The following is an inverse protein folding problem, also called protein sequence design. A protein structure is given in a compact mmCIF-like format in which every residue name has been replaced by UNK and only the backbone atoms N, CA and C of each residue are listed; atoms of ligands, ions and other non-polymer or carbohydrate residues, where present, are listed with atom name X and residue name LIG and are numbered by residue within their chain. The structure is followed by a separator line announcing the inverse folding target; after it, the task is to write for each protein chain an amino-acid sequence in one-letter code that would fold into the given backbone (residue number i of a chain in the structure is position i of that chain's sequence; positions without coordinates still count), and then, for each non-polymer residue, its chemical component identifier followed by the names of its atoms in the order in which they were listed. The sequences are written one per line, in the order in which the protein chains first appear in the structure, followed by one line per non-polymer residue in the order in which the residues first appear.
data_IF_486281834010
#
_entry.id   IF_486281834010
#
_cell.length_a   1.000
_cell.length_b   1.000
_cell.length_c   1.000
_cell.angle_alpha   90.00
_cell.angle_beta   90.00
_cell.angle_gamma   90.00
#
_symmetry.space_group_name_H-M   'P 1'
#
loop_
_entity.id
_entity.type
_entity.pdbx_description
1 polymer ?
#
# COMPACT_ATOMS: atom_id res chain seq x y z
N UNK A 1 11.87 20.26 -4.25
CA UNK A 1 10.78 20.17 -3.66
C UNK A 1 9.81 20.48 -5.07
N UNK A 2 8.74 20.56 -4.94
CA UNK A 2 7.70 20.81 -5.98
C UNK A 2 6.71 21.90 -5.47
N UNK A 3 6.14 22.72 -5.94
CA UNK A 3 5.29 23.46 -5.60
C UNK A 3 4.37 23.23 -7.02
N UNK A 4 2.63 23.36 -6.49
CA UNK A 4 1.76 22.41 -7.08
C UNK A 4 0.34 23.43 -6.95
N UNK A 5 -0.70 23.25 -7.61
CA UNK A 5 -1.96 23.83 -7.32
C UNK A 5 -2.52 22.72 -6.57
N UNK A 6 -3.39 22.78 -5.42
CA UNK A 6 -3.92 21.89 -4.63
C UNK A 6 -4.97 21.26 -5.38
N UNK A 7 -5.55 21.25 -6.52
CA UNK A 7 -6.21 20.48 -7.26
C UNK A 7 -5.33 19.29 -8.25
N UNK A 8 -4.27 19.47 -8.26
CA UNK A 8 -3.40 18.26 -8.79
C UNK A 8 -2.77 17.72 -7.59
N UNK A 9 -2.35 18.29 -6.80
CA UNK A 9 -2.06 17.35 -5.27
C UNK A 9 -0.84 16.89 -5.66
N UNK A 10 0.08 16.39 -4.90
CA UNK A 10 1.16 15.78 -4.35
C UNK A 10 1.53 14.68 -3.04
N UNK A 11 2.66 13.78 -3.65
CA UNK A 11 3.24 12.97 -2.71
C UNK A 11 3.81 12.87 -1.44
N UNK A 12 3.70 13.21 -0.22
CA UNK A 12 4.70 13.23 0.66
C UNK A 12 4.19 12.35 1.54
N UNK A 13 5.25 11.73 2.43
CA UNK A 13 5.36 10.55 3.26
C UNK A 13 4.34 9.21 2.87
N UNK A 14 4.46 8.99 1.78
CA UNK A 14 4.21 8.12 0.87
C UNK A 14 2.26 7.97 0.88
N UNK A 15 1.81 9.42 0.95
CA UNK A 15 0.12 10.02 0.82
C UNK A 15 0.58 10.47 -0.32
N UNK A 16 -0.83 10.62 -1.21
CA UNK A 16 -1.13 11.64 -2.35
C UNK A 16 -1.87 12.34 -1.96
N UNK A 17 -1.82 13.68 -1.37
CA UNK A 17 -2.54 15.07 -0.88
C UNK A 17 -2.96 15.25 -1.93
N UNK A 18 -4.63 15.59 -2.18
CA UNK A 18 -5.08 16.22 -3.39
C UNK A 18 -6.44 16.80 -3.04
N UNK A 19 -6.58 17.67 -3.27
CA UNK A 19 -8.35 18.82 -3.21
C UNK A 19 -9.02 18.12 -4.01
N UNK A 20 -10.91 17.60 -3.94
CA UNK A 20 -10.96 16.92 -4.88
C UNK A 20 -12.94 17.37 -4.52
N UNK A 21 -13.26 18.28 -5.74
CA UNK A 21 -14.67 18.57 -5.37
C UNK A 21 -14.99 19.73 -4.38
N UNK A 22 -13.87 20.23 -3.72
CA UNK A 22 -13.70 21.33 -2.21
C UNK A 22 -13.55 20.05 -1.56
N UNK A 23 -12.75 18.79 -1.11
CA UNK A 23 -12.76 17.96 0.09
C UNK A 23 -10.80 17.93 -0.29
N UNK A 24 -10.63 17.91 1.04
CA UNK A 24 -9.00 17.65 0.70
C UNK A 24 -9.24 15.81 1.41
N UNK A 25 -8.08 15.10 0.58
CA UNK A 25 -8.25 13.58 0.61
C UNK A 25 -6.64 13.40 0.56
N UNK A 26 -5.89 13.19 1.95
CA UNK A 26 -4.89 12.14 1.95
C UNK A 26 -4.97 10.07 1.63
N UNK A 27 -5.03 9.96 0.57
CA UNK A 27 -4.39 8.74 0.28
C UNK A 27 -3.27 8.11 0.37
N UNK A 28 -3.37 6.56 0.36
CA UNK A 28 -1.87 6.06 0.06
C UNK A 28 -1.43 6.27 -1.61
N UNK A 29 -0.09 6.70 -1.96
CA UNK A 29 0.51 7.07 -2.81
C UNK A 29 0.16 5.75 -3.77
N UNK A 30 0.31 6.10 -5.02
CA UNK A 30 0.60 4.74 -6.30
C UNK A 30 2.25 4.48 -6.13
N UNK A 31 3.01 5.32 -5.58
CA UNK A 31 4.15 4.54 -5.92
C UNK A 31 4.75 3.85 -4.21
N UNK A 32 4.20 4.50 -3.15
CA UNK A 32 4.15 3.57 -1.81
C UNK A 32 3.24 2.50 -1.91
N UNK A 33 1.95 2.45 -2.86
CA UNK A 33 1.64 0.80 -3.11
C UNK A 33 2.08 0.46 -3.54
N UNK A 34 3.00 0.69 -5.00
CA UNK A 34 3.57 -0.38 -5.67
C UNK A 34 4.71 -0.48 -5.12
N UNK A 35 5.33 -0.14 -4.23
CA UNK A 35 6.70 -0.46 -3.61
C UNK A 35 6.45 -1.35 -2.82
N UNK A 36 5.32 -1.41 -1.71
CA UNK A 36 4.32 -2.42 -0.75
C UNK A 36 4.22 -3.65 -1.38
N UNK A 37 3.86 -3.24 -2.41
CA UNK A 37 3.25 -4.55 -3.03
C UNK A 37 4.34 -5.70 -3.85
N UNK A 38 5.11 -5.02 -4.13
CA UNK A 38 6.61 -4.90 -4.86
C UNK A 38 7.53 -5.93 -3.98
N UNK A 39 7.15 -5.69 -2.60
CA UNK A 39 8.37 -5.85 -1.29
C UNK A 39 7.53 -7.31 -0.93
N UNK A 40 6.25 -7.66 -0.95
CA UNK A 40 5.69 -8.85 -0.45
C UNK A 40 5.48 -9.49 -2.04
N UNK A 41 5.90 -9.10 -2.75
CA UNK A 41 5.85 -10.22 -3.90
C UNK A 41 6.62 -10.46 -3.90
N UNK A 42 8.27 -9.94 -3.91
CA UNK A 42 9.93 -10.32 -3.69
C UNK A 42 9.88 -11.47 -2.50
N UNK A 43 9.26 -10.77 -1.53
CA UNK A 43 9.13 -11.62 -0.26
C UNK A 43 8.50 -13.02 -0.31
N UNK A 44 7.63 -12.93 -0.88
CA UNK A 44 6.72 -14.25 -1.56
C UNK A 44 7.57 -15.12 -2.43
N UNK A 45 8.12 -14.64 -3.42
CA UNK A 45 9.33 -15.26 -4.31
C UNK A 45 10.81 -15.72 -3.53
N UNK A 46 11.25 -15.42 -2.86
CA UNK A 46 12.40 -15.25 -1.82
C UNK A 46 11.99 -16.65 -0.89
N UNK A 47 10.63 -17.21 -0.43
CA UNK A 47 9.78 -17.87 -0.03
C UNK A 47 9.62 -19.30 0.09
N UNK A 48 9.67 -19.14 -1.56
CA UNK A 48 8.76 -20.29 -2.31
C UNK A 48 8.63 -21.88 -2.23
N UNK A 49 9.86 -22.73 -1.22
CA UNK A 49 9.80 -23.63 -0.78
C UNK A 49 9.30 -23.36 1.09
N UNK A 50 9.17 -22.13 1.46
CA UNK A 50 8.93 -22.32 2.72
C UNK A 50 6.99 -23.18 2.87
N UNK A 51 7.08 -23.81 4.05
CA UNK A 51 5.59 -24.30 4.16
C UNK A 51 4.73 -22.61 4.34
N UNK A 52 3.25 -23.31 3.58
CA UNK A 52 2.03 -21.96 3.41
C UNK A 52 2.04 -21.47 5.16
N UNK A 53 1.84 -22.27 6.38
CA UNK A 53 1.83 -21.48 7.46
C UNK A 53 3.07 -20.62 7.86
N UNK A 54 4.24 -21.47 7.60
CA UNK A 54 5.33 -20.32 7.98
C UNK A 54 5.24 -18.82 7.18
N UNK A 55 5.15 -19.00 5.91
CA UNK A 55 5.05 -17.54 5.25
C UNK A 55 3.74 -17.01 5.94
N UNK A 56 2.90 -17.16 5.99
CA UNK A 56 1.68 -16.52 6.69
C UNK A 56 2.13 -15.62 7.77
N UNK A 57 2.95 -16.84 8.80
CA UNK A 57 3.24 -15.83 10.07
C UNK A 57 4.38 -14.85 10.04
N UNK A 58 5.17 -14.64 8.84
CA UNK A 58 6.34 -13.77 8.41
C UNK A 58 5.42 -12.97 7.97
N UNK A 59 4.58 -13.25 6.72
CA UNK A 59 3.51 -11.90 6.26
C UNK A 59 2.88 -11.09 7.14
N UNK A 60 2.02 -11.73 8.07
CA UNK A 60 1.17 -11.00 8.51
C UNK A 60 2.27 -9.56 9.34
N UNK A 61 2.91 -9.79 10.14
CA UNK A 61 3.29 -8.43 10.66
C UNK A 61 3.82 -6.86 9.39
N UNK A 62 4.08 -7.56 8.69
CA UNK A 62 4.33 -6.59 7.29
C UNK A 62 2.98 -6.24 6.97
N UNK A 63 2.20 -7.21 6.54
CA UNK A 63 0.87 -6.46 6.34
C UNK A 63 -0.11 -5.65 7.54
N UNK A 64 0.21 -5.87 8.72
CA UNK A 64 -0.05 -5.26 9.59
C UNK A 64 0.08 -4.07 9.87
N UNK A 65 1.73 -3.55 9.86
CA UNK A 65 2.75 -3.09 9.77
C UNK A 65 2.10 -1.59 9.13
N UNK A 66 2.09 -1.71 7.81
CA UNK A 66 1.55 -1.29 6.80
C UNK A 66 0.30 -0.91 6.50
N UNK A 67 -1.00 -1.39 7.20
CA UNK A 67 -2.34 -1.16 7.66
C UNK A 67 -2.27 -0.44 8.61
N UNK A 68 -1.30 -0.05 9.57
CA UNK A 68 -1.30 0.55 10.98
C UNK A 68 -0.73 1.67 10.20
N UNK A 69 0.19 1.95 9.44
CA UNK A 69 0.71 3.05 8.93
C UNK A 69 -0.27 4.37 8.44
N UNK A 70 -0.86 3.23 7.44
CA UNK A 70 -2.13 3.93 6.87
C UNK A 70 -4.00 4.35 7.32
N UNK A 71 -3.63 3.71 8.80
CA UNK A 71 -5.09 3.65 9.23
C UNK A 71 -5.83 4.87 9.39
N UNK A 72 -4.92 6.19 9.89
CA UNK A 72 -5.77 7.34 10.20
C UNK A 72 -6.31 8.14 8.35
N UNK A 73 -5.40 7.74 7.25
CA UNK A 73 -5.99 8.13 6.06
C UNK A 73 -6.86 7.51 4.85
N UNK A 74 -7.36 7.90 3.72
CA UNK A 74 -8.21 7.01 3.24
C UNK A 74 -7.89 6.59 2.78
N UNK A 75 -7.63 5.14 2.78
CA UNK A 75 -7.53 3.76 2.50
C UNK A 75 -7.54 2.85 2.05
N UNK A 76 -9.51 2.90 2.32
CA UNK A 76 -9.99 1.71 2.36
C UNK A 76 -10.09 1.10 0.96
N UNK A 77 -10.59 1.32 -0.14
CA UNK A 77 -10.36 0.84 -1.38
C UNK A 77 -9.06 0.53 -1.54
N UNK A 78 -7.91 1.58 -1.00
CA UNK A 78 -6.78 0.86 -1.28
C UNK A 78 -6.43 -0.64 -0.89
N UNK A 79 -6.81 -0.41 0.09
CA UNK A 79 -6.59 -1.93 1.05
C UNK A 79 -7.57 -3.03 0.37
N UNK A 80 -8.78 -2.92 0.07
CA UNK A 80 -9.53 -3.50 -0.98
C UNK A 80 -8.52 -4.20 -2.07
N UNK A 81 -8.16 -3.26 -2.86
CA UNK A 81 -7.36 -4.00 -3.95
C UNK A 81 -6.00 -4.33 -3.59
N UNK A 82 -5.13 -3.97 -2.29
CA UNK A 82 -4.25 -4.58 -1.99
C UNK A 82 -3.93 -6.03 -1.68
N UNK A 83 -5.37 -6.68 -1.12
CA UNK A 83 -6.10 -7.83 -1.17
C UNK A 83 -5.74 -8.66 -1.97
N UNK A 84 -7.10 -8.15 -3.21
CA UNK A 84 -6.78 -8.51 -4.46
C UNK A 84 -5.39 -9.28 -5.05
N UNK A 85 -4.58 -8.17 -5.05
CA UNK A 85 -3.30 -8.30 -5.62
C UNK A 85 -2.39 -9.26 -4.74
N UNK A 86 -2.62 -9.13 -3.41
CA UNK A 86 -1.67 -10.22 -2.99
C UNK A 86 -2.18 -10.99 -3.26
N UNK A 87 -3.48 -11.73 -3.38
CA UNK A 87 -4.27 -13.05 -3.43
C UNK A 87 -3.80 -13.43 -4.75
N UNK A 88 -4.09 -12.41 -5.87
CA UNK A 88 -3.31 -13.23 -7.08
C UNK A 88 -1.24 -13.65 -7.38
N UNK A 89 -0.91 -13.53 -6.08
CA UNK A 89 0.79 -13.24 -6.32
C UNK A 89 0.83 -15.19 -5.90
N UNK A 90 -0.46 -15.83 -5.52
CA UNK A 90 -0.43 -17.67 -5.43
C UNK A 90 -0.56 -18.14 -6.22
N UNK A 91 -1.42 -17.41 -7.69
CA UNK A 91 -1.61 -18.03 -8.81
C UNK A 91 -0.21 -17.86 -10.02
#
# INVERSE_FOLDING_TARGET
TKVTHIKEGFDFLGWNIRKYNGKLLMKPSKANVKAHLDKIREFIKANKAAKQAHLIRLLNPVLRGWANYHSHVVAKETFARGRRDVAGFYE
#
